data_IF_930796110270
#
_entry.id   IF_930796110270
#
_cell.length_a   1.000
_cell.length_b   1.000
_cell.length_c   1.000
_cell.angle_alpha   90.00
_cell.angle_beta   90.00
_cell.angle_gamma   90.00
#
_symmetry.space_group_name_H-M   'P 1'
#
loop_
_entity.id
_entity.type
_entity.pdbx_description
1 polymer ?
#
# COMPACT_ATOMS: atom_id res chain seq x y z
N UNK A 1 -10.00 14.41 -19.31
CA UNK A 1 -9.94 14.42 -18.26
C UNK A 1 -11.90 14.99 -17.91
N UNK A 2 -12.72 15.64 -18.18
CA UNK A 2 -14.07 15.86 -17.69
C UNK A 2 -14.84 14.76 -18.55
N UNK A 3 -14.37 13.96 -19.57
CA UNK A 3 -15.21 12.79 -19.98
C UNK A 3 -14.98 11.28 -18.70
N UNK A 4 -13.78 11.74 -18.20
CA UNK A 4 -13.27 10.81 -17.23
C UNK A 4 -14.05 10.76 -16.00
N UNK A 5 -13.95 12.12 -15.50
CA UNK A 5 -14.76 12.00 -14.18
C UNK A 5 -16.22 11.89 -14.67
N UNK A 6 -17.00 12.15 -15.99
CA UNK A 6 -18.10 11.90 -15.83
C UNK A 6 -18.24 10.44 -15.79
N UNK A 7 -17.65 9.56 -16.08
CA UNK A 7 -17.67 7.72 -15.77
C UNK A 7 -17.88 7.45 -14.54
N UNK A 8 -16.97 8.57 -13.75
CA UNK A 8 -16.97 8.24 -12.06
C UNK A 8 -18.44 8.95 -11.27
N UNK A 9 -19.09 10.13 -12.09
CA UNK A 9 -19.96 10.44 -11.97
C UNK A 9 -21.30 9.70 -11.55
N UNK A 10 -21.20 9.02 -12.92
CA UNK A 10 -22.59 8.27 -13.77
C UNK A 10 -22.42 6.63 -13.26
N UNK A 11 -23.08 6.16 -12.32
CA UNK A 11 -22.92 4.50 -12.59
C UNK A 11 -23.50 3.93 -13.81
N UNK A 12 -23.05 3.25 -14.50
CA UNK A 12 -23.58 2.72 -15.71
C UNK A 12 -25.30 2.26 -15.74
N UNK A 13 -25.74 1.75 -14.49
CA UNK A 13 -27.47 1.72 -14.52
C UNK A 13 -27.91 3.11 -14.49
N UNK A 14 -27.48 4.15 -14.86
CA UNK A 14 -27.61 5.56 -14.84
C UNK A 14 -27.99 6.27 -13.28
N UNK A 15 -27.60 5.54 -12.19
CA UNK A 15 -27.86 6.65 -10.97
C UNK A 15 -26.66 6.91 -10.69
N UNK A 16 -26.77 8.79 -10.85
CA UNK A 16 -25.88 9.13 -10.51
C UNK A 16 -24.87 9.25 -9.19
N UNK A 17 -23.34 9.23 -9.10
CA UNK A 17 -23.03 9.27 -7.76
C UNK A 17 -23.03 10.51 -7.03
N UNK A 18 -24.15 10.48 -6.22
CA UNK A 18 -24.71 12.10 -5.86
C UNK A 18 -23.34 12.85 -4.82
N UNK A 19 -23.13 13.92 -5.76
CA UNK A 19 -22.13 14.80 -5.41
C UNK A 19 -22.33 15.76 -6.37
N UNK A 20 -21.90 16.99 -5.99
CA UNK A 20 -21.90 18.53 -6.78
C UNK A 20 -20.14 18.78 -6.67
N UNK A 21 -19.84 19.07 -8.48
CA UNK A 21 -18.67 19.33 -8.85
C UNK A 21 -17.92 20.04 -7.56
N UNK A 22 -17.88 20.87 -6.68
CA UNK A 22 -16.95 21.32 -6.00
C UNK A 22 -16.29 20.77 -4.88
N UNK A 23 -17.05 19.42 -4.37
CA UNK A 23 -16.79 18.74 -3.43
C UNK A 23 -15.13 18.14 -4.17
N UNK A 24 -15.24 17.63 -5.23
CA UNK A 24 -14.20 16.73 -5.81
C UNK A 24 -12.83 18.10 -6.23
N UNK A 25 -13.32 19.50 -6.42
CA UNK A 25 -12.30 20.56 -6.27
C UNK A 25 -11.52 20.46 -5.07
N UNK A 26 -12.67 20.31 -3.64
CA UNK A 26 -12.10 20.48 -2.16
C UNK A 26 -11.22 18.98 -2.08
N UNK A 27 -11.72 17.82 -2.52
CA UNK A 27 -10.98 16.85 -2.50
C UNK A 27 -9.91 17.19 -3.09
N UNK A 28 -9.90 17.26 -4.13
CA UNK A 28 -8.18 17.66 -4.93
C UNK A 28 -7.31 17.82 -4.25
N UNK A 29 -7.83 19.72 -3.35
CA UNK A 29 -7.29 19.89 -2.60
C UNK A 29 -7.04 19.37 -1.27
N UNK A 30 -7.58 19.18 -0.36
CA UNK A 30 -7.25 18.54 0.53
C UNK A 30 -6.25 17.12 0.17
N UNK A 31 -6.33 16.14 -0.89
CA UNK A 31 -5.26 15.31 -1.44
C UNK A 31 -4.06 15.76 -1.47
N UNK A 32 -3.95 17.18 -1.87
CA UNK A 32 -2.68 17.81 -2.35
C UNK A 32 -1.81 18.38 -1.37
N UNK A 33 -2.72 18.60 -0.70
CA UNK A 33 -2.13 18.91 1.26
C UNK A 33 -1.52 18.12 1.38
N UNK A 34 -2.40 16.80 1.70
CA UNK A 34 -2.19 15.60 2.30
C UNK A 34 -0.48 14.93 1.60
N UNK A 35 -1.07 14.86 0.48
CA UNK A 35 0.59 14.49 -0.22
C UNK A 35 1.73 15.34 -0.25
N UNK A 36 1.22 16.59 -0.37
CA UNK A 36 2.85 17.37 0.10
C UNK A 36 2.93 17.36 0.96
N UNK A 37 2.03 17.14 2.62
CA UNK A 37 2.67 17.24 3.75
C UNK A 37 3.32 15.41 3.77
N UNK A 38 3.07 14.72 2.77
CA UNK A 38 3.73 13.44 2.98
C UNK A 38 5.35 13.21 2.28
N UNK A 39 6.08 14.09 2.17
CA UNK A 39 7.54 14.36 1.58
C UNK A 39 7.58 13.66 0.11
N UNK A 40 5.91 13.29 -0.12
CA UNK A 40 6.15 12.75 -1.77
C UNK A 40 6.50 14.14 -2.75
N UNK A 41 7.77 13.80 -3.17
CA UNK A 41 8.27 15.14 -4.08
C UNK A 41 9.41 15.82 -3.44
N UNK A 42 9.82 15.82 -2.54
CA UNK A 42 10.65 16.46 -1.24
C UNK A 42 10.66 17.70 -1.05
N UNK A 43 9.55 18.14 -1.08
CA UNK A 43 9.23 19.62 -0.26
C UNK A 43 8.95 19.46 0.82
N UNK A 44 8.06 18.54 1.38
CA UNK A 44 8.28 18.24 2.85
C UNK A 44 9.34 17.30 3.18
N UNK A 45 9.26 17.12 4.98
CA UNK A 45 10.29 16.32 5.10
C UNK A 45 9.82 15.14 5.06
N UNK A 46 10.89 13.93 4.69
CA UNK A 46 10.66 12.75 4.22
C UNK A 46 10.97 11.48 5.54
N UNK A 47 10.08 10.77 5.87
CA UNK A 47 10.11 9.47 6.49
C UNK A 47 11.54 8.75 6.13
N UNK A 48 12.11 7.95 6.70
CA UNK A 48 13.31 7.03 6.65
C UNK A 48 13.10 6.08 5.38
N UNK A 49 12.06 5.57 5.34
CA UNK A 49 11.83 4.94 3.84
C UNK A 49 11.62 5.83 2.75
N UNK A 50 12.05 7.00 2.49
CA UNK A 50 11.95 7.74 1.78
C UNK A 50 13.87 7.65 0.69
N UNK A 51 14.76 7.28 2.00
CA UNK A 51 16.45 7.32 1.78
C UNK A 51 16.11 5.76 0.16
N UNK A 52 15.57 4.74 0.71
CA UNK A 52 15.59 4.14 -0.41
C UNK A 52 14.62 4.31 -1.87
N UNK A 53 13.66 4.84 -1.62
CA UNK A 53 12.64 5.38 -2.58
C UNK A 53 13.35 6.74 -3.81
N UNK A 54 13.78 7.49 -2.68
CA UNK A 54 14.58 8.45 -3.83
C UNK A 54 15.76 7.83 -4.44
N UNK A 55 16.40 6.73 -3.81
CA UNK A 55 17.82 6.31 -4.67
C UNK A 55 17.22 5.29 -5.76
N UNK A 56 16.50 4.55 -5.42
CA UNK A 56 15.61 3.73 -7.11
C UNK A 56 15.14 4.64 -7.48
N UNK A 57 14.51 5.50 -7.13
CA UNK A 57 14.41 6.62 -8.51
C UNK A 57 15.27 7.23 -9.34
N UNK A 58 16.18 7.86 -8.36
CA UNK A 58 17.55 8.56 -8.61
C UNK A 58 18.31 7.42 -9.94
N UNK A 59 18.64 6.26 -9.07
CA UNK A 59 19.17 5.44 -10.63
C UNK A 59 18.15 5.05 -11.70
N UNK A 60 17.23 5.12 -11.04
CA UNK A 60 16.12 4.59 -12.23
C UNK A 60 16.05 5.85 -13.47
N UNK A 61 16.31 7.12 -13.36
CA UNK A 61 16.02 8.38 -13.66
C UNK A 61 17.37 8.66 -14.42
N UNK A 62 18.70 8.20 -13.88
CA UNK A 62 19.85 8.37 -14.48
C UNK A 62 20.25 7.44 -15.10
N UNK A 63 20.13 6.46 -15.12
CA UNK A 63 20.73 5.09 -15.58
C UNK A 63 19.98 4.40 -16.87
N UNK A 64 20.84 3.78 -17.65
CA UNK A 64 19.78 3.00 -18.67
C UNK A 64 19.12 1.78 -17.90
N UNK A 65 18.20 1.57 -18.73
CA UNK A 65 16.86 0.08 -17.99
C UNK A 65 17.73 -1.02 -18.53
N UNK A 66 17.91 -1.83 -18.21
CA UNK A 66 17.52 -2.24 -16.64
C UNK A 66 19.02 -1.52 -15.63
N UNK A 67 18.96 -0.80 -14.64
CA UNK A 67 19.90 -0.14 -14.13
C UNK A 67 20.98 -1.37 -13.61
N UNK A 68 21.73 -1.51 -14.01
CA UNK A 68 22.93 -2.24 -13.62
C UNK A 68 24.29 -1.84 -12.61
N UNK A 69 24.89 -2.68 -11.87
CA UNK A 69 25.81 -2.15 -11.13
C UNK A 69 26.75 -3.32 -10.95
N UNK A 70 28.36 -3.33 -10.71
CA UNK A 70 29.28 -4.11 -11.09
C UNK A 70 30.11 -3.84 -9.49
N UNK A 71 30.60 -4.95 -9.00
CA UNK A 71 31.60 -5.34 -7.91
C UNK A 71 33.14 -5.24 -8.32
N UNK A 72 33.81 -4.85 -7.69
CA UNK A 72 35.47 -5.06 -7.91
C UNK A 72 36.60 -6.18 -8.24
N UNK A 73 35.55 -7.50 -8.34
CA UNK A 73 35.94 -8.77 -8.87
C UNK A 73 34.97 -8.50 -10.21
N UNK A 74 34.39 -7.57 -11.20
CA UNK A 74 33.51 -7.59 -12.18
C UNK A 74 32.47 -8.30 -12.38
N UNK A 75 32.36 -9.21 -11.46
CA UNK A 75 30.60 -9.71 -11.48
C UNK A 75 29.32 -8.50 -11.40
N UNK A 76 28.23 -8.83 -12.43
CA UNK A 76 27.78 -7.99 -12.73
C UNK A 76 25.89 -8.41 -12.02
N UNK A 77 25.69 -6.71 -10.90
CA UNK A 77 23.90 -6.84 -10.65
C UNK A 77 23.14 -6.13 -11.03
N UNK A 78 21.81 -6.08 -11.05
CA UNK A 78 20.82 -5.11 -11.26
C UNK A 78 20.20 -4.98 -10.16
N UNK A 79 19.20 -4.02 -10.13
CA UNK A 79 18.09 -3.20 -9.47
C UNK A 79 17.09 -4.39 -9.41
N UNK A 80 16.36 -4.96 -8.36
CA UNK A 80 15.55 -5.68 -8.21
C UNK A 80 14.79 -5.21 -7.28
N UNK A 81 13.49 -4.82 -7.66
CA UNK A 81 12.23 -4.42 -6.59
C UNK A 81 11.14 -3.95 -7.12
N UNK A 82 9.98 -3.67 -6.63
CA UNK A 82 8.67 -3.51 -7.30
C UNK A 82 8.60 -2.18 -7.71
N UNK A 83 9.12 -1.72 -9.53
CA UNK A 83 9.20 -0.75 -9.50
C UNK A 83 7.95 0.17 -10.50
N UNK A 84 6.94 -0.44 -9.86
CA UNK A 84 5.73 0.34 -11.33
C UNK A 84 5.24 1.26 -10.46
N UNK A 85 5.54 1.55 -9.47
CA UNK A 85 5.41 3.05 -8.93
C UNK A 85 6.53 4.40 -9.25
N UNK A 86 8.33 3.90 -9.77
CA UNK A 86 8.95 4.56 -10.10
C UNK A 86 9.26 4.76 -11.69
N UNK A 87 8.86 3.43 -12.33
CA UNK A 87 8.96 3.98 -13.71
C UNK A 87 8.38 5.16 -14.24
N UNK A 88 7.38 5.40 -14.48
CA UNK A 88 6.61 6.67 -14.90
C UNK A 88 7.39 7.82 -14.25
N UNK A 89 7.88 8.20 -13.25
CA UNK A 89 8.48 9.33 -13.09
C UNK A 89 9.98 9.73 -13.57
N UNK A 90 10.18 8.02 -13.96
CA UNK A 90 11.85 7.77 -13.65
C UNK A 90 12.02 8.44 -15.43
N UNK A 91 10.92 8.26 -15.84
CA UNK A 91 10.37 7.49 -17.55
C UNK A 91 10.48 8.98 -18.26
N UNK A 92 9.27 9.99 -17.26
CA UNK A 92 9.34 11.25 -17.64
C UNK A 92 10.45 12.90 -17.02
N UNK A 93 10.95 11.95 -16.18
CA UNK A 93 12.41 12.73 -15.61
C UNK A 93 13.70 12.80 -16.69
N UNK A 94 13.69 11.02 -17.62
CA UNK A 94 14.38 11.13 -18.46
C UNK A 94 14.47 11.87 -19.84
N UNK A 95 13.09 12.25 -19.99
CA UNK A 95 12.42 12.66 -21.17
C UNK A 95 12.49 14.09 -21.27
N UNK A 96 12.25 14.73 -19.84
CA UNK A 96 12.40 16.41 -19.42
C UNK A 96 13.52 17.02 -18.75
N UNK A 97 14.29 15.91 -18.20
CA UNK A 97 15.25 16.40 -17.50
C UNK A 97 15.33 16.00 -16.08
N UNK A 98 16.13 15.52 -15.52
CA UNK A 98 15.53 15.13 -13.76
C UNK A 98 16.14 16.20 -12.86
N UNK A 99 15.74 17.12 -12.90
CA UNK A 99 15.79 17.95 -12.54
C UNK A 99 13.99 17.97 -12.28
N UNK A 100 13.28 17.98 -12.95
CA UNK A 100 11.95 17.72 -12.44
C UNK A 100 11.25 16.62 -11.91
N UNK A 101 12.55 15.90 -11.57
CA UNK A 101 12.13 14.16 -11.15
C UNK A 101 11.10 14.36 -9.65
N UNK A 102 10.93 15.19 -8.98
CA UNK A 102 10.43 15.59 -8.09
C UNK A 102 8.96 16.15 -8.09
N UNK A 103 9.19 16.97 -9.29
CA UNK A 103 7.94 17.07 -9.60
C UNK A 103 6.66 16.23 -10.42
N UNK A 104 7.36 14.86 -10.95
CA UNK A 104 6.77 14.23 -11.55
C UNK A 104 6.24 13.19 -10.44
N UNK A 105 7.48 13.13 -9.45
CA UNK A 105 6.92 11.78 -7.93
C UNK A 105 5.86 12.50 -7.65
N UNK A 106 5.76 14.07 -7.25
CA UNK A 106 4.40 14.23 -6.34
C UNK A 106 3.38 14.55 -7.30
N UNK A 107 3.32 14.81 -8.71
CA UNK A 107 2.35 15.00 -10.10
C UNK A 107 1.65 13.35 -9.65
N UNK A 108 2.18 11.98 -9.92
CA UNK A 108 2.20 10.73 -9.94
C UNK A 108 1.37 10.69 -8.61
N UNK A 109 1.86 10.43 -7.38
CA UNK A 109 1.20 10.33 -5.81
C UNK A 109 -0.22 11.19 -5.57
N UNK A 110 -0.33 12.54 -6.47
CA UNK A 110 -1.18 13.01 -5.79
C UNK A 110 -2.26 12.42 -7.31
N UNK A 111 -2.11 11.73 -8.60
CA UNK A 111 -2.86 10.98 -9.19
C UNK A 111 -3.34 9.89 -8.59
N UNK A 112 -2.64 9.28 -8.45
CA UNK A 112 -2.61 7.82 -7.86
C UNK A 112 -3.73 8.09 -6.16
N UNK A 113 -3.48 8.75 -5.81
CA UNK A 113 -4.35 9.15 -4.49
C UNK A 113 -5.62 9.46 -4.95
N UNK A 114 -5.57 10.73 -5.72
CA UNK A 114 -7.08 11.13 -6.20
C UNK A 114 -8.04 9.73 -6.56
N UNK A 115 -7.40 9.28 -7.50
CA UNK A 115 -8.00 7.81 -8.29
C UNK A 115 -8.42 6.93 -7.59
N UNK A 116 -7.50 6.56 -6.09
CA UNK A 116 -7.84 5.68 -5.14
C UNK A 116 -9.36 6.50 -4.42
N UNK A 117 -9.65 7.53 -4.11
CA UNK A 117 -10.28 8.75 -3.72
C UNK A 117 -11.41 8.47 -4.63
N UNK A 118 -11.51 8.48 -5.88
CA UNK A 118 -12.48 8.15 -6.97
C UNK A 118 -13.07 7.13 -7.16
N UNK A 119 -12.30 6.16 -6.84
CA UNK A 119 -12.94 4.54 -6.29
C UNK A 119 -13.66 4.57 -5.08
N UNK A 120 -13.50 4.86 -4.24
CA UNK A 120 -13.91 4.89 -2.54
C UNK A 120 -14.94 5.36 -2.42
N UNK A 121 -15.32 6.83 -3.09
CA UNK A 121 -16.61 7.48 -3.43
C UNK A 121 -17.30 6.75 -4.31
N UNK A 122 -16.67 5.97 -5.89
CA UNK A 122 -17.99 4.98 -6.40
C UNK A 122 -18.09 3.89 -5.68
N UNK A 123 -17.45 3.33 -4.72
CA UNK A 123 -18.13 2.57 -4.13
C UNK A 123 -18.99 2.56 -2.70
N UNK A 124 -18.60 3.65 -1.90
CA UNK A 124 -19.75 4.36 -1.31
C UNK A 124 -20.73 4.39 -1.85
N UNK A 125 -21.32 5.18 -3.07
CA UNK A 125 -21.81 5.84 -4.03
C UNK A 125 -22.38 7.16 -3.56
N UNK A 126 -21.19 7.39 -2.87
CA UNK A 126 -21.61 9.04 -2.25
C UNK A 126 -20.22 9.96 -2.66
N UNK A 127 -20.14 11.03 -2.78
CA UNK A 127 -19.34 11.87 -2.94
C UNK A 127 -19.36 13.02 -1.63
N UNK A 128 -18.47 12.60 -0.74
CA UNK A 128 -18.70 13.11 0.42
C UNK A 128 -17.27 13.55 1.15
N UNK A 129 -16.66 14.89 1.49
CA UNK A 129 -16.10 15.60 1.86
C UNK A 129 -15.79 14.56 3.39
N UNK A 130 -16.76 14.28 4.29
CA UNK A 130 -16.53 13.75 5.31
C UNK A 130 -15.93 12.51 5.39
N UNK A 131 -16.32 11.75 3.84
CA UNK A 131 -15.61 10.64 3.53
C UNK A 131 -13.81 10.61 3.19
N UNK A 132 -13.79 11.75 2.72
CA UNK A 132 -12.47 11.58 2.50
C UNK A 132 -11.92 12.07 4.25
N UNK A 133 -12.19 12.25 4.89
CA UNK A 133 -11.17 12.80 5.97
C UNK A 133 -11.00 11.67 7.10
N UNK A 134 -12.36 10.78 6.97
CA UNK A 134 -12.42 9.28 7.05
C UNK A 134 -11.44 8.11 6.73
N UNK A 135 -11.11 8.94 5.09
CA UNK A 135 -10.44 8.04 4.31
C UNK A 135 -8.66 8.32 5.29
N UNK A 136 -8.46 9.62 4.92
CA UNK A 136 -6.93 9.89 5.58
C UNK A 136 -6.67 9.72 6.79
N UNK A 137 -7.67 9.73 7.79
CA UNK A 137 -7.09 9.63 9.27
C UNK A 137 -7.78 7.88 10.08
N UNK A 138 -8.34 7.37 9.37
CA UNK A 138 -8.70 5.65 9.46
C UNK A 138 -7.60 4.84 10.15
N UNK A 139 -7.46 4.63 11.28
CA UNK A 139 -6.35 3.63 11.63
C UNK A 139 -7.09 2.77 12.84
N UNK A 140 -5.61 2.39 13.12
CA UNK A 140 -5.95 1.09 14.46
C UNK A 140 -6.14 2.30 15.81
N UNK A 141 -6.47 1.90 17.16
CA UNK A 141 -6.28 2.65 18.20
C UNK A 141 -4.63 2.57 19.10
N UNK A 142 -4.31 3.16 18.23
CA UNK A 142 -2.60 2.55 18.49
C UNK A 142 -2.33 3.53 19.96
N UNK A 143 -2.63 4.92 20.20
CA UNK A 143 -2.89 5.87 21.19
C UNK A 143 -3.35 5.08 22.43
N UNK A 144 -3.87 4.24 22.59
CA UNK A 144 -4.67 3.32 23.71
C UNK A 144 -3.33 2.12 23.90
N UNK A 145 -2.92 1.58 22.77
CA UNK A 145 -1.92 0.81 22.78
C UNK A 145 -0.57 1.00 23.03
N UNK A 146 -0.03 1.66 23.06
CA UNK A 146 0.99 2.88 23.75
C UNK A 146 0.68 3.45 24.79
N UNK A 147 -0.40 3.50 25.25
CA UNK A 147 -0.87 3.88 26.78
C UNK A 147 -0.55 2.93 27.81
N UNK A 148 -0.78 1.66 27.41
CA UNK A 148 -0.40 0.12 27.97
C UNK A 148 0.79 -0.17 28.08
N UNK A 149 1.50 0.40 26.66
CA UNK A 149 2.65 -0.81 26.78
C UNK A 149 4.22 0.15 26.74
N UNK A 150 4.00 1.71 26.73
CA UNK A 150 5.16 2.35 26.50
C UNK A 150 4.62 3.88 27.13
N UNK A 151 4.67 4.55 28.42
CA UNK A 151 4.24 5.82 28.63
C UNK A 151 5.33 7.10 28.08
N UNK A 152 6.58 6.78 27.75
CA UNK A 152 7.64 7.62 27.47
C UNK A 152 7.18 8.30 25.74
N UNK A 153 6.47 6.50 24.47
CA UNK A 153 6.18 6.91 23.52
C UNK A 153 4.91 7.85 23.22
N UNK A 154 3.95 7.32 24.41
CA UNK A 154 2.81 8.16 24.49
C UNK A 154 2.81 9.71 25.34
N UNK A 155 4.18 10.37 25.52
CA UNK A 155 3.66 11.29 25.96
C UNK A 155 4.79 12.43 24.89
N UNK A 156 5.50 11.73 23.71
CA UNK A 156 5.91 12.39 22.86
C UNK A 156 5.13 12.23 21.46
N UNK A 157 4.30 13.65 21.38
CA UNK A 157 3.75 13.70 20.38
C UNK A 157 4.13 14.03 18.63
N UNK A 158 5.35 13.16 18.57
CA UNK A 158 6.69 13.71 17.43
C UNK A 158 7.05 12.09 17.14
N UNK A 159 6.85 11.05 18.06
CA UNK A 159 7.12 9.93 17.71
C UNK A 159 6.03 9.04 16.66
N UNK A 160 6.86 8.07 15.88
CA UNK A 160 5.54 6.75 15.31
C UNK A 160 5.27 5.33 16.44
N UNK A 161 3.86 5.95 16.71
CA UNK A 161 3.05 5.29 18.03
C UNK A 161 2.73 3.61 17.39
N UNK A 162 2.96 3.44 16.06
CA UNK A 162 2.08 2.31 15.48
C UNK A 162 2.97 0.38 16.24
N UNK A 163 4.23 0.98 16.14
CA UNK A 163 5.34 -0.16 17.20
C UNK A 163 5.25 -0.66 18.12
N UNK A 164 4.03 -0.20 19.25
CA UNK A 164 4.04 -0.61 20.20
C UNK A 164 3.86 -2.29 21.03
N UNK A 165 4.14 -2.74 19.90
CA UNK A 165 4.17 -4.35 20.45
C UNK A 165 4.73 -5.17 18.91
N UNK A 166 5.92 -4.15 18.59
CA UNK A 166 6.61 -4.68 17.14
C UNK A 166 5.94 -5.38 16.49
N UNK A 167 4.74 -5.15 16.15
CA UNK A 167 3.64 -5.59 14.90
C UNK A 167 2.48 -4.23 14.74
N UNK A 168 2.47 -4.29 13.80
CA UNK A 168 2.01 -3.09 13.40
C UNK A 168 0.58 -3.38 12.00
N UNK A 169 -0.44 -2.20 12.23
CA UNK A 169 -1.22 -2.38 10.71
C UNK A 169 -1.70 -0.74 10.97
N UNK A 170 -0.20 -0.37 9.55
CA UNK A 170 -0.70 1.15 9.41
C UNK A 170 -1.74 1.86 9.11
N UNK A 171 -2.35 3.04 9.12
CA UNK A 171 -2.86 3.77 9.32
C UNK A 171 -3.11 4.28 7.91
N UNK A 172 -3.96 5.02 7.27
CA UNK A 172 -4.09 5.24 5.64
C UNK A 172 -3.07 6.33 5.79
N UNK A 173 -3.17 7.25 6.60
CA UNK A 173 -2.19 7.90 6.81
C UNK A 173 -0.35 8.00 7.19
N UNK A 174 -0.32 6.90 7.99
CA UNK A 174 1.13 6.03 7.79
C UNK A 174 1.21 5.44 6.42
N UNK A 175 0.63 4.89 5.82
CA UNK A 175 0.77 4.25 4.74
C UNK A 175 1.34 4.99 3.64
N UNK A 176 0.61 6.25 3.65
CA UNK A 176 1.01 7.50 2.03
C UNK A 176 2.27 7.91 3.04
N UNK A 177 3.03 8.23 4.34
CA UNK A 177 3.85 8.79 4.79
C UNK A 177 4.92 8.02 4.68
N UNK A 178 5.04 6.31 4.40
CA UNK A 178 6.11 5.71 4.80
C UNK A 178 6.16 4.49 3.03
N UNK A 179 5.21 4.18 2.57
CA UNK A 179 5.38 3.54 1.50
C UNK A 179 4.03 3.75 0.33
N UNK A 180 4.10 5.21 -0.59
CA UNK A 180 3.12 5.26 -1.03
C UNK A 180 2.61 4.48 -2.34
N UNK A 181 3.95 3.71 -2.49
CA UNK A 181 3.58 2.55 -3.86
C UNK A 181 3.03 1.44 -3.37
N UNK A 182 2.71 1.47 -1.77
CA UNK A 182 1.68 0.00 -1.57
C UNK A 182 0.54 0.59 -0.93
N UNK A 183 0.36 1.83 -0.57
CA UNK A 183 -1.16 2.73 -0.13
C UNK A 183 -1.52 2.56 -1.40
N UNK A 184 -1.12 3.19 -2.50
CA UNK A 184 -2.26 3.99 -3.77
C UNK A 184 -2.70 2.72 -4.16
N UNK A 185 -1.35 1.38 -4.57
CA UNK A 185 -2.01 -0.06 -5.35
C UNK A 185 -2.75 -0.63 -4.40
N UNK A 186 -2.54 -0.68 -3.05
CA UNK A 186 -3.89 -1.23 -2.39
C UNK A 186 -5.33 -0.94 -2.54
N UNK A 187 -5.25 0.65 -2.30
CA UNK A 187 -6.57 1.48 -2.60
C UNK A 187 -7.16 1.16 -3.90
N UNK A 188 -6.76 1.39 -4.91
CA UNK A 188 -7.20 1.32 -6.47
C UNK A 188 -7.56 -0.32 -6.53
N UNK A 189 -6.75 -0.70 -6.29
CA UNK A 189 -7.04 -2.47 -6.63
C UNK A 189 -7.86 -2.97 -5.79
N UNK A 190 -7.98 -2.87 -4.14
CA UNK A 190 -9.42 -3.30 -3.63
C UNK A 190 -10.27 -2.48 -4.31
N UNK A 191 -10.45 -0.88 -4.08
CA UNK A 191 -11.71 -0.33 -4.55
C UNK A 191 -12.39 -1.01 -5.47
N UNK A 192 -11.49 -1.44 -6.96
CA UNK A 192 -12.29 -2.19 -8.00
C UNK A 192 -12.51 -3.60 -7.65
N UNK A 193 -11.70 -4.44 -6.66
CA UNK A 193 -12.49 -5.33 -6.55
C UNK A 193 -13.76 -5.63 -6.08
N UNK A 194 -13.82 -4.42 -4.93
CA UNK A 194 -15.43 -4.37 -4.37
C UNK A 194 -16.17 -3.63 -5.00
N UNK A 195 -15.75 -3.53 -6.19
CA UNK A 195 -16.91 -3.22 -6.98
C UNK A 195 -17.26 -3.99 -7.95
N UNK A 196 -16.16 -5.06 -8.30
CA UNK A 196 -16.24 -5.92 -9.37
C UNK A 196 -17.38 -6.99 -8.30
N UNK A 197 -17.16 -7.03 -6.98
CA UNK A 197 -17.65 -8.21 -6.08
C UNK A 197 -19.34 -7.66 -6.47
N UNK A 198 -19.67 -6.54 -5.96
CA UNK A 198 -20.62 -5.91 -5.84
C UNK A 198 -21.43 -5.66 -7.06
N UNK A 199 -20.78 -6.01 -8.59
CA UNK A 199 -21.41 -5.87 -9.76
C UNK A 199 -21.85 -7.86 -9.86
N UNK A 200 -20.46 -8.45 -9.73
CA UNK A 200 -21.05 -9.86 -9.98
C UNK A 200 -22.25 -10.13 -9.26
N UNK A 201 -22.94 -9.38 -8.39
CA UNK A 201 -24.22 -10.06 -7.80
C UNK A 201 -25.33 -10.12 -8.49
N UNK A 202 -25.44 -8.52 -9.05
CA UNK A 202 -26.76 -8.06 -9.68
C UNK A 202 -26.71 -8.47 -11.41
N UNK A 203 -25.78 -9.16 -11.89
CA UNK A 203 -25.52 -9.66 -13.06
C UNK A 203 -24.91 -10.79 -13.69
N UNK A 204 -25.22 -11.97 -13.94
CA UNK A 204 -25.01 -13.63 -13.62
C UNK A 204 -23.95 -14.10 -14.86
N UNK A 205 -23.83 -12.80 -15.45
CA UNK A 205 -22.91 -13.13 -16.81
C UNK A 205 -21.75 -12.07 -17.26
N UNK A 206 -21.08 -11.37 -16.13
CA UNK A 206 -20.13 -10.67 -16.32
C UNK A 206 -18.71 -11.52 -16.37
N UNK A 207 -18.29 -11.52 -17.00
CA UNK A 207 -16.29 -12.15 -17.55
C UNK A 207 -15.72 -11.15 -16.08
N UNK A 208 -15.53 -11.41 -15.35
CA UNK A 208 -14.40 -10.46 -14.00
C UNK A 208 -13.45 -10.41 -14.39
N UNK A 209 -12.84 -9.72 -14.50
CA UNK A 209 -11.25 -9.89 -14.70
C UNK A 209 -10.77 -9.62 -13.38
N UNK A 210 -10.86 -10.37 -12.58
CA UNK A 210 -10.47 -9.85 -11.16
C UNK A 210 -9.28 -10.48 -10.53
N UNK A 211 -8.74 -12.04 -10.86
CA UNK A 211 -7.20 -12.54 -10.71
C UNK A 211 -6.66 -11.52 -11.76
N UNK A 212 -6.94 -11.15 -13.47
CA UNK A 212 -5.91 -9.79 -13.67
C UNK A 212 -5.62 -8.29 -13.02
N UNK A 213 -6.53 -7.89 -12.60
CA UNK A 213 -6.68 -6.72 -11.96
C UNK A 213 -6.15 -6.84 -10.50
N UNK A 214 -5.94 -7.60 -9.69
CA UNK A 214 -5.55 -8.31 -8.72
C UNK A 214 -4.39 -8.51 -8.65
N UNK A 215 -3.62 -9.62 -9.93
CA UNK A 215 -1.80 -9.66 -10.18
C UNK A 215 -1.19 -8.33 -10.64
N UNK A 216 -2.04 -7.06 -11.54
CA UNK A 216 -1.63 -6.02 -11.48
C UNK A 216 -0.86 -5.61 -9.98
N UNK A 217 -1.30 -5.50 -9.11
CA UNK A 217 -0.85 -5.32 -7.77
C UNK A 217 0.65 -6.05 -7.46
N UNK A 218 0.93 -7.00 -8.11
CA UNK A 218 2.48 -7.54 -7.49
C UNK A 218 3.61 -6.46 -8.74
N UNK A 219 2.86 -5.74 -9.53
CA UNK A 219 3.89 -4.85 -10.23
C UNK A 219 4.53 -3.85 -9.09
N UNK A 220 3.57 -3.26 -8.12
CA UNK A 220 3.70 -2.26 -7.23
C UNK A 220 4.14 -3.16 -5.67
N UNK A 221 3.52 -4.26 -5.43
CA UNK A 221 3.20 -4.94 -4.23
C UNK A 221 3.60 -6.04 -3.75
N UNK A 222 4.24 -7.32 -4.51
CA UNK A 222 3.80 -8.68 -4.35
C UNK A 222 2.91 -8.70 -2.48
N UNK A 223 3.29 -8.34 -2.01
CA UNK A 223 2.62 -8.56 -0.50
C UNK A 223 1.38 -8.06 -0.45
N UNK A 224 0.64 -6.37 -1.05
CA UNK A 224 -0.39 -6.32 -1.29
C UNK A 224 -1.15 -7.37 -2.23
N UNK A 225 -0.94 -7.80 -3.28
CA UNK A 225 -1.49 -8.84 -3.93
C UNK A 225 -1.27 -10.23 -3.19
N UNK A 226 -0.98 -10.42 -2.08
CA UNK A 226 -1.20 -11.65 -1.39
C UNK A 226 -2.38 -11.26 -0.94
N UNK A 227 -2.28 -10.30 0.02
CA UNK A 227 -3.52 -9.27 1.28
C UNK A 227 -4.70 -9.57 0.20
N UNK A 228 -4.58 -9.41 -0.93
CA UNK A 228 -6.04 -9.39 -2.12
C UNK A 228 -6.73 -10.91 -2.16
N UNK A 229 -5.48 -11.89 -2.20
CA UNK A 229 -5.94 -13.34 -2.83
C UNK A 229 -7.64 -13.96 -2.02
N UNK A 230 -7.63 -13.25 -0.56
CA UNK A 230 -9.06 -13.21 -0.18
C UNK A 230 -10.05 -13.15 -0.42
N UNK A 231 -9.89 -11.65 -1.43
CA UNK A 231 -11.24 -11.11 -1.47
C UNK A 231 -10.97 -11.60 -3.19
N UNK A 232 -10.36 -12.62 -4.49
CA UNK A 232 -10.16 -13.20 -5.20
C UNK A 232 -11.53 -13.98 -5.01
N UNK A 233 -10.93 -15.10 -4.22
CA UNK A 233 -11.40 -15.91 -3.53
C UNK A 233 -13.40 -15.90 -3.07
N UNK A 234 -13.23 -14.25 -2.21
CA UNK A 234 -14.31 -13.88 -1.91
C UNK A 234 -15.37 -14.03 -3.20
N UNK A 235 -15.06 -13.54 -4.19
CA UNK A 235 -15.27 -12.66 -5.61
C UNK A 235 -15.74 -14.62 -6.47
N UNK A 236 -14.89 -15.47 -6.18
CA UNK A 236 -14.77 -16.58 -7.08
C UNK A 236 -16.19 -17.31 -6.28
N UNK A 237 -16.24 -17.43 -4.78
CA UNK A 237 -17.44 -18.21 -4.37
C UNK A 237 -18.83 -17.67 -4.83
N UNK A 238 -18.56 -16.13 -4.74
CA UNK A 238 -20.20 -15.36 -5.41
C UNK A 238 -20.41 -15.87 -6.54
N UNK A 239 -19.96 -16.29 -7.23
CA UNK A 239 -20.54 -17.59 -8.50
C UNK A 239 -21.00 -18.80 -8.35
N UNK A 240 -20.30 -18.86 -7.22
CA UNK A 240 -20.35 -20.77 -7.06
C UNK A 240 -19.36 -21.53 -7.43
N UNK A 241 -19.01 -22.81 -7.33
CA UNK A 241 -18.31 -23.97 -8.04
C UNK A 241 -18.96 -24.50 -9.22
N UNK A 242 -19.90 -23.69 -9.90
CA UNK A 242 -20.09 -24.46 -11.37
C UNK A 242 -19.29 -23.97 -12.41
N UNK A 243 -19.62 -24.55 -13.33
CA UNK A 243 -18.96 -24.20 -14.64
C UNK A 243 -18.70 -22.73 -15.30
N UNK A 244 -19.74 -21.96 -14.61
CA UNK A 244 -19.69 -20.33 -14.87
C UNK A 244 -18.39 -19.91 -14.15
N UNK A 245 -18.31 -20.21 -12.98
CA UNK A 245 -17.24 -19.75 -12.01
C UNK A 245 -15.57 -20.13 -12.76
N UNK A 246 -15.93 -21.56 -13.30
CA UNK A 246 -14.68 -22.02 -14.08
C UNK A 246 -14.31 -21.39 -15.63
N UNK A 247 -15.44 -20.66 -16.30
CA UNK A 247 -15.68 -19.90 -17.41
C UNK A 247 -14.82 -18.55 -16.93
N UNK A 248 -15.36 -18.03 -16.09
CA UNK A 248 -14.62 -16.43 -15.42
C UNK A 248 -12.93 -17.19 -15.08
N UNK A 249 -12.72 -17.84 -13.94
CA UNK A 249 -11.58 -18.52 -13.80
C UNK A 249 -10.31 -18.11 -15.16
N UNK A 250 -11.00 -19.16 -16.38
CA UNK A 250 -10.36 -19.64 -17.43
C UNK A 250 -10.76 -18.16 -18.49
N UNK A 251 -11.18 -17.22 -18.47
CA UNK A 251 -11.55 -16.18 -19.39
C UNK A 251 -9.83 -15.98 -19.44
N UNK A 252 -9.76 -15.14 -20.76
CA UNK A 252 -8.76 -15.06 -21.48
C UNK A 252 -7.49 -13.97 -20.65
N UNK A 253 -8.30 -13.13 -20.02
CA UNK A 253 -7.96 -12.01 -19.02
C UNK A 253 -7.13 -12.47 -18.17
N UNK A 254 -7.93 -13.27 -16.98
CA UNK A 254 -7.44 -14.00 -16.05
C UNK A 254 -6.42 -15.04 -15.96
N UNK A 255 -6.55 -15.63 -17.17
CA UNK A 255 -5.87 -17.04 -17.36
C UNK A 255 -4.46 -16.20 -18.05
N UNK A 256 -4.12 -15.35 -19.49
CA UNK A 256 -2.94 -15.11 -19.94
C UNK A 256 -2.37 -14.05 -19.27
N UNK A 257 -3.44 -12.81 -19.28
CA UNK A 257 -2.93 -11.49 -18.35
C UNK A 257 -2.23 -11.69 -17.34
N UNK A 258 -3.19 -12.24 -16.32
CA UNK A 258 -3.00 -12.78 -14.84
C UNK A 258 -1.61 -13.84 -14.81
N UNK A 259 -1.36 -14.55 -15.67
CA UNK A 259 -0.13 -15.70 -15.63
C UNK A 259 1.19 -14.82 -16.90
N UNK A 260 0.57 -14.22 -17.36
CA UNK A 260 1.97 -13.48 -18.04
C UNK A 260 2.78 -12.59 -16.81
N UNK A 261 1.82 -11.51 -15.75
CA UNK A 261 2.19 -10.69 -15.08
C UNK A 261 2.72 -11.76 -14.28
N UNK A 262 2.04 -12.69 -13.43
CA UNK A 262 3.04 -13.46 -12.59
C UNK A 262 4.64 -14.38 -13.14
N UNK A 263 4.23 -14.67 -14.21
CA UNK A 263 5.79 -15.50 -15.30
C UNK A 263 6.80 -13.97 -15.18
N UNK A 264 6.39 -13.04 -15.31
CA UNK A 264 7.22 -11.91 -15.46
C UNK A 264 8.32 -10.98 -14.08
N UNK A 265 7.13 -11.34 -13.38
CA UNK A 265 7.04 -10.74 -11.25
C UNK A 265 8.20 -11.87 -11.11
N UNK A 266 7.53 -13.16 -11.12
CA UNK A 266 8.47 -14.61 -10.42
C UNK A 266 9.67 -14.59 -10.76
N UNK A 267 9.92 -14.42 -12.23
CA UNK A 267 11.16 -14.88 -12.91
C UNK A 267 12.05 -13.61 -12.57
N UNK A 268 11.42 -12.41 -12.46
CA UNK A 268 12.21 -10.87 -11.90
C UNK A 268 12.66 -10.98 -10.33
N UNK A 269 11.81 -11.40 -9.41
CA UNK A 269 11.82 -11.40 -8.57
C UNK A 269 12.96 -12.83 -7.87
N UNK A 270 12.85 -13.86 -8.78
CA UNK A 270 14.16 -15.32 -8.85
C UNK A 270 16.00 -14.46 -8.59
N UNK A 271 15.72 -13.47 -9.30
CA UNK A 271 17.18 -12.64 -8.95
C UNK A 271 17.71 -12.04 -7.75
N UNK A 272 16.82 -12.17 -7.18
CA UNK A 272 17.22 -11.41 -5.82
C UNK A 272 18.31 -12.17 -4.47
N UNK A 273 19.15 -11.37 -4.11
CA UNK A 273 20.12 -12.07 -3.08
C UNK A 273 19.90 -12.50 -1.97
N UNK A 274 19.52 -11.77 -0.87
CA UNK A 274 18.80 -12.17 0.38
C UNK A 274 17.73 -12.91 0.46
N UNK A 275 17.74 -13.82 0.86
CA UNK A 275 16.59 -14.32 1.77
C UNK A 275 16.21 -13.47 2.96
N UNK A 276 15.05 -13.00 2.66
CA UNK A 276 14.90 -12.83 4.01
C UNK A 276 14.05 -13.71 5.04
N UNK A 277 14.78 -12.76 6.52
CA UNK A 277 14.02 -13.75 7.69
C UNK A 277 12.35 -14.13 7.34
N UNK A 278 11.91 -15.09 7.36
CA UNK A 278 10.59 -15.76 7.54
C UNK A 278 10.71 -16.70 8.52
N UNK A 279 9.11 -17.01 8.82
CA UNK A 279 8.75 -18.33 9.52
C UNK A 279 7.52 -17.69 10.28
N UNK A 280 6.34 -18.90 10.49
CA UNK A 280 5.63 -18.47 11.87
C UNK A 280 6.34 -18.01 13.19
N UNK A 281 5.28 -17.76 13.67
CA UNK A 281 5.68 -16.74 14.82
C UNK A 281 5.65 -17.83 16.22
N UNK A 282 5.65 -19.32 15.85
CA UNK A 282 5.55 -19.93 17.09
C UNK A 282 7.49 -20.94 16.63
N UNK A 283 7.71 -20.33 15.90
CA UNK A 283 9.39 -20.88 15.37
C UNK A 283 9.84 -19.85 16.33
N UNK A 284 9.57 -18.40 16.55
CA UNK A 284 10.38 -17.57 17.14
C UNK A 284 9.68 -17.39 18.31
N UNK A 285 8.57 -17.36 18.83
CA UNK A 285 8.53 -17.05 20.17
C UNK A 285 7.26 -17.39 20.88
N UNK A 286 7.34 -17.56 21.91
CA UNK A 286 6.57 -18.67 22.94
C UNK A 286 5.13 -17.86 23.12
N UNK A 287 4.30 -19.08 22.48
CA UNK A 287 2.65 -18.54 22.21
C UNK A 287 1.78 -18.26 23.48
N UNK A 288 2.22 -18.82 24.83
CA UNK A 288 1.71 -18.35 25.71
C UNK A 288 1.76 -16.97 26.46
N UNK A 289 2.95 -16.68 26.14
CA UNK A 289 3.67 -15.19 26.61
C UNK A 289 3.02 -14.41 25.64
N UNK A 290 3.32 -14.01 23.89
CA UNK A 290 2.37 -13.65 23.46
C UNK A 290 0.72 -13.62 23.15
N UNK A 291 0.38 -14.71 23.62
CA UNK A 291 -1.63 -14.53 23.51
C UNK A 291 -2.03 -13.23 23.43
N UNK A 292 -1.69 -12.88 24.84
CA UNK A 292 -2.33 -11.48 25.22
C UNK A 292 -2.11 -10.39 24.93
N UNK A 293 -0.67 -10.34 24.26
CA UNK A 293 -0.36 -9.21 23.46
C UNK A 293 -1.13 -9.18 22.03
N UNK A 294 -1.29 -10.22 21.64
CA UNK A 294 -1.75 -10.31 20.06
C UNK A 294 -3.24 -10.56 20.41
N UNK A 295 -4.26 -10.63 21.55
CA UNK A 295 -5.87 -10.59 21.79
C UNK A 295 -5.95 -8.96 22.09
N UNK A 296 -4.41 -8.47 22.57
CA UNK A 296 -4.42 -6.95 23.06
C UNK A 296 -4.56 -5.81 21.15
N UNK A 297 -3.85 -6.39 20.61
CA UNK A 297 -3.52 -5.96 19.01
C UNK A 297 -4.88 -5.91 18.39
N UNK A 298 -5.14 -7.35 18.12
CA UNK A 298 -6.40 -7.68 17.24
C UNK A 298 -7.66 -6.48 18.19
N UNK A 299 -7.73 -6.53 19.26
CA UNK A 299 -8.85 -5.40 20.00
C UNK A 299 -8.88 -4.14 19.74
N UNK A 300 -7.15 -3.60 19.67
CA UNK A 300 -6.97 -2.18 19.17
C UNK A 300 -7.06 -1.94 18.09
N UNK A 301 -6.90 -2.76 17.28
CA UNK A 301 -6.42 -2.76 16.01
C UNK A 301 -7.65 -2.15 14.58
N UNK A 302 -8.26 -3.19 15.18
CA UNK A 302 -9.74 -3.91 13.91
C UNK A 302 -10.83 -4.30 14.60
N UNK A 303 -10.88 -5.17 15.17
CA UNK A 303 -11.93 -5.61 15.98
C UNK A 303 -13.06 -5.32 16.50
N UNK A 304 -12.53 -3.78 17.48
CA UNK A 304 -13.55 -3.04 17.93
C UNK A 304 -14.60 -2.58 16.94
N UNK A 305 -14.12 -2.32 15.89
CA UNK A 305 -14.82 -1.73 14.16
C UNK A 305 -15.47 -2.81 13.88
N UNK A 306 -14.64 -4.36 13.94
CA UNK A 306 -15.78 -5.35 12.86
C UNK A 306 -16.77 -5.79 13.84
N UNK A 307 -16.38 -5.85 15.14
CA UNK A 307 -17.69 -6.37 16.15
C UNK A 307 -18.91 -5.48 16.25
N UNK A 308 -18.71 -3.80 16.22
CA UNK A 308 -19.72 -2.77 16.17
C UNK A 308 -20.49 -3.19 14.31
N UNK A 309 -19.22 -3.55 13.42
CA UNK A 309 -20.49 -3.45 11.78
C UNK A 309 -21.19 -4.98 11.85
N UNK A 310 -20.86 -5.91 12.65
CA UNK A 310 -20.76 -7.29 12.05
C UNK A 310 -22.63 -7.60 11.95
N UNK A 311 -23.36 -6.76 12.74
CA UNK A 311 -24.74 -7.16 12.69
C UNK A 311 -25.34 -5.93 11.99
N UNK A 312 -24.59 -4.85 11.50
CA UNK A 312 -25.25 -3.49 11.16
C UNK A 312 -24.94 -3.24 9.91
N UNK A 313 -23.71 -3.86 8.95
CA UNK A 313 -23.76 -4.32 7.82
C UNK A 313 -24.19 -4.77 6.80
N UNK A 314 -24.83 -4.65 5.53
CA UNK A 314 -25.36 -5.26 4.79
C UNK A 314 -24.24 -5.87 3.90
N UNK A 315 -23.24 -5.82 3.90
CA UNK A 315 -21.67 -6.31 3.32
C UNK A 315 -21.02 -7.26 3.84
N UNK A 316 -21.84 -8.16 5.11
CA UNK A 316 -21.19 -8.98 5.99
C UNK A 316 -19.86 -10.28 5.69
N UNK A 317 -20.15 -10.29 4.12
CA UNK A 317 -19.22 -11.07 3.54
C UNK A 317 -17.80 -10.85 3.35
N UNK A 318 -17.60 -9.37 3.44
CA UNK A 318 -16.26 -8.30 3.13
C UNK A 318 -16.09 -8.15 4.56
N UNK A 319 -16.81 -8.22 5.13
CA UNK A 319 -16.28 -7.52 6.08
C UNK A 319 -15.58 -9.13 7.41
N UNK A 320 -16.11 -10.07 7.20
CA UNK A 320 -15.46 -11.58 7.52
C UNK A 320 -14.54 -11.88 7.03
N UNK A 321 -14.03 -11.46 5.64
CA UNK A 321 -13.14 -11.92 4.99
C UNK A 321 -12.27 -10.84 5.85
N UNK A 322 -12.09 -9.57 5.66
CA UNK A 322 -11.30 -8.86 6.30
C UNK A 322 -11.20 -8.91 7.57
N UNK A 323 -11.67 -9.39 8.60
CA UNK A 323 -11.44 -9.87 9.48
C UNK A 323 -10.86 -10.85 9.99
N UNK A 324 -10.78 -12.01 9.35
CA UNK A 324 -10.91 -13.36 9.09
C UNK A 324 -9.07 -12.83 8.37
N UNK A 325 -8.44 -12.17 7.43
CA UNK A 325 -7.55 -11.97 7.08
C UNK A 325 -6.28 -11.15 7.97
N UNK A 326 -6.94 -10.25 8.62
CA UNK A 326 -6.38 -9.66 9.62
C UNK A 326 -5.91 -10.38 11.47
N UNK A 327 -6.96 -11.41 11.26
CA UNK A 327 -6.67 -12.73 12.45
C UNK A 327 -5.36 -13.35 11.96
N UNK A 328 -5.26 -13.36 10.89
CA UNK A 328 -4.05 -14.61 10.80
C UNK A 328 -2.93 -14.14 9.88
N UNK A 329 -2.93 -13.06 9.62
CA UNK A 329 -1.20 -12.18 8.81
C UNK A 329 -0.31 -12.42 10.15
N UNK A 330 -0.71 -11.80 11.57
CA UNK A 330 -0.06 -11.82 12.32
C UNK A 330 1.19 -13.08 12.87
N UNK A 331 0.22 -14.22 11.77
CA UNK A 331 0.86 -15.63 12.45
C UNK A 331 2.23 -15.66 11.79
N UNK A 332 2.78 -15.11 10.32
CA UNK A 332 3.02 -14.85 9.75
C UNK A 332 4.39 -14.04 9.64
N UNK A 333 5.61 -14.41 9.66
CA UNK A 333 6.62 -13.19 9.70
C UNK A 333 7.10 -13.11 8.37
N UNK A 334 7.50 -11.77 7.75
CA UNK A 334 8.76 -11.98 6.59
C UNK A 334 9.33 -10.66 6.51
N UNK A 335 10.61 -10.63 6.74
CA UNK A 335 11.35 -9.53 6.54
C UNK A 335 11.75 -8.77 8.38
N UNK A 336 12.86 -7.68 8.01
CA UNK A 336 13.12 -7.50 9.19
C UNK A 336 12.01 -6.58 10.25
N UNK A 337 11.23 -6.09 9.68
CA UNK A 337 10.14 -5.08 9.91
C UNK A 337 8.93 -5.82 9.97
N UNK A 338 8.97 -6.94 10.11
CA UNK A 338 7.52 -7.91 9.53
C UNK A 338 6.80 -7.41 8.29
N UNK A 339 7.53 -6.75 6.97
CA UNK A 339 6.64 -6.31 5.92
C UNK A 339 5.55 -6.82 5.44
N UNK A 340 5.55 -8.26 5.84
CA UNK A 340 4.43 -9.05 5.37
C UNK A 340 3.22 -8.61 5.93
N UNK A 341 3.08 -8.46 7.25
CA UNK A 341 1.99 -7.75 7.80
C UNK A 341 1.58 -6.95 7.72
N UNK A 342 2.58 -5.50 7.73
CA UNK A 342 2.22 -4.41 7.25
C UNK A 342 1.68 -4.19 5.95
N UNK A 343 2.04 -4.81 5.12
CA UNK A 343 1.76 -4.78 3.48
C UNK A 343 0.33 -5.11 2.92
N UNK A 344 0.32 -6.44 3.30
CA UNK A 344 -0.76 -7.70 3.11
C UNK A 344 -2.35 -7.40 3.66
N UNK A 345 -1.62 -6.71 5.08
CA UNK A 345 -2.99 -6.29 5.46
C UNK A 345 -3.88 -4.74 4.78
N UNK A 346 -3.33 -3.88 4.43
CA UNK A 346 -3.42 -2.84 4.16
C UNK A 346 -4.72 -3.24 2.86
N UNK A 347 -5.39 -3.91 1.87
CA UNK A 347 -6.60 -4.35 1.33
C UNK A 347 -7.55 -4.31 2.48
N UNK A 348 -7.07 -5.25 3.36
CA UNK A 348 -8.02 -5.63 4.86
C UNK A 348 -8.66 -4.18 5.38
N UNK A 349 -7.83 -3.45 5.77
CA UNK A 349 -7.61 -2.02 6.41
C UNK A 349 -8.70 -1.40 5.47
N UNK A 350 -8.27 -0.75 3.91
CA UNK A 350 -9.16 -0.49 3.31
C UNK A 350 -10.80 -1.06 3.03
N UNK A 351 -10.89 -2.02 2.97
CA UNK A 351 -12.39 -2.32 3.30
C UNK A 351 -13.03 -2.18 4.81
N UNK A 352 -12.04 -2.15 5.65
CA UNK A 352 -12.64 -1.57 7.08
C UNK A 352 -13.32 -0.18 6.70
N UNK A 353 -12.44 0.79 6.44
CA UNK A 353 -12.43 2.25 6.13
C UNK A 353 -13.87 2.32 5.35
N UNK A 354 -14.02 1.04 4.23
CA UNK A 354 -15.00 1.14 3.51
C UNK A 354 -16.53 1.30 3.91
N UNK A 355 -16.46 0.08 5.17
CA UNK A 355 -17.66 -0.47 5.70
C UNK A 355 -18.35 0.65 6.37
N UNK A 356 -17.31 1.24 7.33
CA UNK A 356 -17.20 2.86 8.13
C UNK A 356 -17.88 3.53 7.08
N UNK A 357 -17.75 3.75 5.98
CA UNK A 357 -17.85 5.14 5.42
C UNK A 357 -19.36 4.74 4.72
N UNK A 358 -19.60 3.38 4.13
CA UNK A 358 -21.42 2.93 3.72
C UNK A 358 -22.22 2.85 5.12
N UNK A 359 -21.61 2.42 6.11
CA UNK A 359 -22.57 2.79 6.84
C UNK A 359 -23.28 3.96 7.96
N UNK A 360 -22.54 4.93 7.69
CA UNK A 360 -22.11 6.86 7.83
C UNK A 360 -23.50 7.08 6.57
N UNK A 361 -23.05 6.41 5.53
CA UNK A 361 -23.74 7.20 4.38
C UNK A 361 -25.27 6.51 4.14
N UNK A 362 -25.29 5.37 4.50
CA UNK A 362 -26.50 4.55 4.03
C UNK A 362 -27.61 5.09 5.19
N UNK A 363 -28.68 5.57 4.52
CA UNK A 363 -29.75 5.74 5.68
C UNK A 363 -30.87 5.51 5.94
N UNK A 364 -30.79 4.14 6.10
CA UNK A 364 -31.07 2.57 6.58
C UNK A 364 -30.62 2.70 7.41
N UNK A 365 -29.61 2.86 8.23
CA UNK A 365 -28.37 2.70 8.90
C UNK A 365 -28.99 4.28 10.34
N UNK A 366 -30.09 4.04 10.91
CA UNK A 366 -30.22 5.07 11.96
C UNK A 366 -29.40 4.93 13.67
N UNK A 367 -28.96 3.94 13.39
CA UNK A 367 -28.46 3.60 15.05
C UNK A 367 -27.76 4.51 15.49
N UNK A 368 -28.18 5.77 15.97
CA UNK A 368 -27.29 6.65 16.87
C UNK A 368 -26.84 6.18 17.71
N UNK A 369 -26.57 5.39 18.75
CA UNK A 369 -25.34 4.93 19.35
C UNK A 369 -24.27 4.18 18.83
N UNK A 370 -24.13 2.82 17.87
CA UNK A 370 -23.25 2.95 17.48
C UNK A 370 -22.94 3.75 16.19
N UNK A 371 -23.04 4.94 15.61
CA UNK A 371 -22.74 6.13 15.43
C UNK A 371 -21.90 6.55 16.14
N UNK A 372 -22.52 7.05 17.36
CA UNK A 372 -21.81 7.85 18.34
C UNK A 372 -20.29 7.00 18.68
N UNK A 373 -20.52 6.00 18.52
CA UNK A 373 -19.40 5.14 19.11
C UNK A 373 -17.87 4.94 18.05
N UNK A 374 -18.73 4.63 16.87
CA UNK A 374 -17.82 4.85 15.76
C UNK A 374 -17.24 6.08 15.83
N UNK A 375 -18.13 7.31 15.78
CA UNK A 375 -16.92 8.63 16.10
C UNK A 375 -16.14 8.91 17.40
N UNK A 376 -16.17 7.95 18.15
CA UNK A 376 -15.28 8.13 19.11
C UNK A 376 -14.26 7.10 19.18
N UNK A 377 -14.19 6.31 18.33
CA UNK A 377 -13.28 5.21 18.22
C UNK A 377 -12.43 5.81 16.96
N UNK A 378 -13.17 6.54 15.86
CA UNK A 378 -12.82 7.60 14.85
C UNK A 378 -11.50 8.14 15.39
N UNK A 379 -11.88 9.08 16.85
CA UNK A 379 -11.24 10.70 16.82
C UNK A 379 -10.22 9.99 17.78
N UNK A 380 -9.95 8.61 18.37
CA UNK A 380 -9.05 7.92 18.77
C UNK A 380 -7.71 7.22 18.33
N UNK A 381 -8.47 6.28 16.89
CA UNK A 381 -7.65 5.98 15.73
C UNK A 381 -7.01 7.39 15.09
N UNK A 382 -7.98 8.35 14.94
CA UNK A 382 -7.24 9.13 14.31
C UNK A 382 -5.97 9.95 14.64
N UNK A 383 -5.50 9.95 16.33
CA UNK A 383 -4.65 10.21 16.63
C UNK A 383 -3.12 10.08 15.92
N UNK A 384 -3.16 8.92 15.56
CA UNK A 384 -2.11 8.30 14.64
C UNK A 384 -1.87 9.20 13.56
N UNK A 385 -2.41 9.21 12.90
CA UNK A 385 -2.69 10.20 11.86
C UNK A 385 -1.94 11.45 11.91
N UNK A 386 -2.56 11.84 13.36
CA UNK A 386 -2.27 13.25 13.77
C UNK A 386 -0.87 13.20 14.53
N UNK A 387 -0.21 11.85 14.73
CA UNK A 387 1.47 12.05 15.33
C UNK A 387 2.34 12.12 13.89
N UNK A 388 1.49 11.36 12.90
CA UNK A 388 2.51 11.55 11.90
C UNK A 388 2.83 13.35 11.31
N UNK A 389 1.60 13.77 10.87
CA UNK A 389 1.55 15.32 10.95
C UNK A 389 2.74 15.82 11.46
N UNK A 390 2.92 15.38 13.32
CA UNK A 390 3.57 16.62 14.37
C UNK A 390 4.67 16.17 13.82
N UNK A 391 5.14 14.69 13.87
CA UNK A 391 6.31 14.39 13.56
C UNK A 391 7.26 15.02 12.08
N UNK A 392 5.58 14.74 11.23
CA UNK A 392 6.84 16.11 9.79
C UNK A 392 6.87 17.09 9.90
N UNK A 393 5.87 18.00 10.48
CA UNK A 393 6.26 19.18 10.72
C UNK A 393 7.25 19.45 12.02
N UNK A 394 7.49 18.50 12.75
CA UNK A 394 8.87 18.83 13.69
C UNK A 394 10.07 18.73 12.99
N UNK A 395 10.32 17.77 11.77
CA UNK A 395 11.05 17.42 11.28
C UNK A 395 11.75 18.57 10.54
N UNK A 396 10.61 19.83 10.22
CA UNK A 396 11.01 20.94 9.48
C UNK A 396 11.72 21.96 10.40
N UNK A 397 10.76 21.65 11.54
CA UNK A 397 11.64 22.70 13.16
C UNK A 397 13.24 22.33 13.24
N UNK A 398 13.59 21.31 13.39
CA UNK A 398 14.84 20.77 14.33
C UNK A 398 15.60 20.69 13.24
N UNK A 399 15.58 21.33 11.76
CA UNK A 399 16.74 20.82 10.85
C UNK A 399 17.02 19.43 9.58
N UNK A 400 16.02 18.65 11.00
CA UNK A 400 16.51 17.15 10.38
C UNK A 400 15.71 16.96 8.42
N UNK A 401 15.14 18.20 7.87
CA UNK A 401 14.93 18.63 6.82
C UNK A 401 16.61 18.56 5.71
N UNK A 402 17.14 17.41 5.43
CA UNK A 402 18.18 16.94 4.31
C UNK A 402 17.65 17.50 3.19
N UNK A 403 17.00 18.74 2.91
CA UNK A 403 16.29 18.96 1.59
C UNK A 403 17.58 18.45 0.58
N UNK A 404 16.55 17.74 -0.13
CA UNK A 404 17.66 17.04 -1.43
C UNK A 404 17.98 16.76 -1.44
N UNK A 405 19.10 16.12 -0.45
CA UNK A 405 20.46 15.75 -0.80
C UNK A 405 20.08 14.01 -0.85
N UNK A 406 19.52 13.38 -0.15
CA UNK A 406 18.73 12.24 -0.68
C UNK A 406 18.10 11.54 -2.01
N UNK A 407 17.81 12.82 -2.65
CA UNK A 407 17.02 12.44 -3.76
C UNK A 407 17.85 12.50 -5.20
N UNK A 408 19.18 12.73 -4.63
CA UNK A 408 20.31 12.24 -5.61
C UNK A 408 21.57 11.33 -5.27
N UNK A 409 20.98 10.52 -4.61
CA UNK A 409 22.11 9.00 -4.62
C UNK A 409 21.54 7.98 -4.40
N UNK A 410 22.66 7.54 -5.30
CA UNK A 410 22.37 6.14 -6.05
C UNK A 410 21.92 5.02 -4.57
N UNK A 411 21.31 3.62 -5.20
CA UNK A 411 21.11 3.09 -4.14
C UNK A 411 22.72 2.48 -3.73
N UNK A 412 23.78 2.41 -4.69
CA UNK A 412 24.88 1.57 -4.61
C UNK A 412 25.77 3.03 -3.56
N UNK A 413 25.36 4.03 -2.75
CA UNK A 413 25.54 5.13 -2.41
C UNK A 413 25.04 5.00 -1.12
N UNK A 414 23.87 4.63 -0.92
CA UNK A 414 23.35 4.62 1.00
C UNK A 414 24.11 4.13 1.54
N UNK A 415 24.59 4.91 2.36
CA UNK A 415 25.99 4.05 3.44
C UNK A 415 25.60 3.18 4.75
N UNK A 416 24.62 2.22 4.28
CA UNK A 416 24.26 0.90 5.17
C UNK A 416 24.06 0.00 4.34
N UNK A 417 24.95 -1.03 3.56
CA UNK A 417 25.03 -2.47 3.10
C UNK A 417 24.21 -3.53 3.16
N UNK A 418 23.15 -2.80 4.21
CA UNK A 418 22.05 -3.50 4.60
C UNK A 418 20.93 -3.01 3.27
N UNK A 419 20.73 -1.97 3.14
CA UNK A 419 19.41 -1.00 2.22
C UNK A 419 20.15 -2.15 0.23
N UNK A 420 21.14 -1.71 0.28
CA UNK A 420 21.43 -2.18 -0.66
C UNK A 420 20.98 -3.46 -1.35
N UNK A 421 21.18 -4.32 -0.16
CA UNK A 421 21.40 -5.98 -0.66
C UNK A 421 19.69 -6.19 -0.83
N UNK A 422 19.30 -5.50 -0.16
CA UNK A 422 17.54 -5.85 -0.54
C UNK A 422 16.85 -5.49 -1.82
N UNK A 423 17.57 -4.53 -2.77
CA UNK A 423 17.51 -4.10 -4.05
C UNK A 423 17.98 -4.47 -4.94
N UNK A 424 19.46 -4.68 -4.68
CA UNK A 424 20.17 -5.59 -5.78
C UNK A 424 20.27 -7.52 -5.74
N UNK A 425 19.78 -7.75 -7.12
CA UNK A 425 19.47 -8.92 -7.45
C UNK A 425 21.15 -9.30 -8.65
N UNK A 426 21.45 -10.79 -8.62
CA UNK A 426 22.24 -11.61 -9.09
C UNK A 426 22.11 -11.16 -10.39
N UNK A 427 23.04 -11.22 -11.68
CA UNK A 427 22.84 -11.22 -12.80
C UNK A 427 22.83 -13.00 -13.42
N UNK A 428 23.29 -13.69 -12.42
CA UNK A 428 23.02 -15.17 -12.90
C UNK A 428 22.20 -16.18 -12.91
N UNK A 429 21.14 -15.09 -12.97
CA UNK A 429 19.58 -15.63 -12.97
C UNK A 429 19.18 -16.04 -14.89
N UNK A 430 18.42 -16.99 -14.93
CA UNK A 430 18.28 -17.23 -16.70
C UNK A 430 17.60 -16.02 -17.26
N UNK A 431 16.76 -15.45 -16.66
CA UNK A 431 16.30 -14.19 -17.03
C UNK A 431 17.33 -12.89 -17.59
N UNK A 432 18.45 -12.73 -16.62
CA UNK A 432 19.33 -11.66 -17.05
C UNK A 432 20.44 -11.97 -17.99
N UNK A 433 20.48 -13.43 -18.33
CA UNK A 433 21.28 -14.12 -19.00
C UNK A 433 20.36 -13.90 -20.15
N UNK A 434 19.30 -14.02 -20.55
CA UNK A 434 18.56 -14.54 -21.89
C UNK A 434 18.51 -13.06 -22.30
N UNK A 435 17.44 -12.26 -21.37
CA UNK A 435 16.91 -10.72 -21.89
C UNK A 435 18.05 -9.78 -21.93
N UNK A 436 19.69 -9.85 -21.38
CA UNK A 436 20.39 -8.56 -21.16
C UNK A 436 21.91 -8.85 -21.23
N UNK A 437 22.15 -9.16 -22.14
CA UNK A 437 23.60 -9.38 -23.17
C UNK A 437 24.52 -8.52 -23.32
N UNK A 438 25.66 -8.28 -22.23
CA UNK A 438 26.53 -7.46 -22.78
C UNK A 438 26.37 -6.14 -22.88
N UNK A 439 26.31 -5.62 -22.19
CA UNK A 439 26.28 -3.78 -21.74
C UNK A 439 27.30 -3.44 -20.55
N UNK A 440 27.70 -2.38 -20.87
CA UNK A 440 28.53 -1.35 -19.57
C UNK A 440 27.66 -1.81 -18.59
N UNK A 441 28.77 -1.27 -17.20
CA UNK A 441 28.04 -1.47 -16.23
C UNK A 441 27.88 0.47 -15.96
N UNK A 442 26.74 0.70 -15.36
CA UNK A 442 26.92 2.39 -14.97
C UNK A 442 27.50 2.80 -13.81
N UNK A 443 27.69 1.41 -12.55
CA UNK A 443 27.88 2.23 -11.04
C UNK A 443 28.73 0.61 -10.36
N UNK A 444 30.24 1.26 -10.04
CA UNK A 444 31.00 -0.05 -9.11
C UNK A 444 30.05 0.28 -7.59
N UNK A 445 30.33 -1.15 -7.16
CA UNK A 445 29.21 -1.12 -5.67
C UNK A 445 30.57 -0.97 -5.09
N UNK A 446 30.56 -0.19 -3.77
CA UNK A 446 31.11 0.07 -2.94
C UNK A 446 30.84 -2.14 -2.36
N UNK A 447 32.77 -2.03 -1.71
CA UNK A 447 33.41 -3.25 -1.06
C UNK A 447 32.24 -3.74 0.59
N UNK A 448 31.92 -3.00 1.05
CA UNK A 448 30.98 -3.14 2.23
C UNK A 448 29.43 -3.84 1.71
N UNK A 449 29.15 -3.23 0.49
CA UNK A 449 27.73 -3.60 -0.10
C UNK A 449 28.22 -5.22 -0.82
N UNK A 450 29.38 -5.45 -1.20
CA UNK A 450 29.32 -6.12 -2.10
C UNK A 450 30.15 -7.69 -0.99
N UNK A 451 30.68 -7.06 0.44
CA UNK A 451 31.01 -7.70 1.24
C UNK A 451 29.10 -8.45 2.13
N UNK A 452 28.01 -7.45 2.25
CA UNK A 452 27.18 -8.08 2.55
C UNK A 452 26.70 -8.71 2.03
N UNK A 453 26.99 -9.26 0.49
CA UNK A 453 26.16 -10.36 0.09
C UNK A 453 26.64 -11.60 0.18
N UNK A 454 27.94 -11.58 1.09
CA UNK A 454 27.99 -13.07 1.28
C UNK A 454 27.64 -13.21 2.82
#
# INVERSE_FOLDING_TARGET
MFKALNYFIQDEDGEKVQGNWWQWVVALFVVLIWVVSSGSGGIFPQSSDYVKHNAIIFDLSNFHWPSTYQDQAGNRYYLIYYLAYYLPPAFLAKLFGSEYLNFFMLGQTVIGVMLAICWFFKIIRSVNLWAVFLFIFFGGLDIVGVFFTDKKLFLNLYSHIEWWIGQQYSSQATQLWWVPQHAITSWLITGMLIFLYERSGKNGNFSTPFVWVASLSALWSPFVMLGLIPYCVLILFRHGVNWQARKILLSFENLLGAGLIFFVVGVFYQARLLQDVSGFIWQSANLKSELLNYLFFVLIEFLLFALLLFTKTEERRLLTVATATLLLLPFFHFGAANDFGMRASMPSLFVLVYLVARFFVNPKNDLKWAKITLVALLIIGAQTGGHEIARNISGMRWGRWHGNGYNYVSIADIGQGYYANQYIGNARTKLFEFIFRDGDYQKILPEDIVRAFK
#
